data_IF_175324850872
#
_entry.id   IF_175324850872
#
_cell.length_a   1.000
_cell.length_b   1.000
_cell.length_c   1.000
_cell.angle_alpha   90.00
_cell.angle_beta   90.00
_cell.angle_gamma   90.00
#
_symmetry.space_group_name_H-M   'P 1'
#
loop_
_entity.id
_entity.type
_entity.pdbx_description
1 polymer ?
#
# COMPACT_ATOMS: atom_id res chain seq x y z
N UNK A 1 -17.78 11.07 8.89
CA UNK A 1 -16.67 11.18 9.26
C UNK A 1 -16.15 12.04 9.86
N UNK A 2 -15.85 12.74 11.48
CA UNK A 2 -14.63 13.90 11.58
C UNK A 2 -13.57 12.96 12.02
N UNK A 3 -12.39 12.96 11.00
CA UNK A 3 -11.33 12.33 10.64
C UNK A 3 -10.30 13.45 10.53
N UNK A 4 -9.56 13.99 11.45
CA UNK A 4 -7.75 14.47 11.75
C UNK A 4 -7.09 13.65 11.63
N UNK A 5 -6.08 13.47 10.55
CA UNK A 5 -5.06 12.39 10.73
C UNK A 5 -3.62 13.46 9.84
N UNK A 6 -2.92 13.29 10.50
CA UNK A 6 -1.19 13.81 9.98
C UNK A 6 -0.58 12.67 9.82
N UNK A 7 0.14 12.43 8.83
CA UNK A 7 1.44 11.63 8.95
C UNK A 7 2.80 12.33 8.78
N UNK A 8 3.88 12.28 9.67
CA UNK A 8 4.97 12.49 9.43
C UNK A 8 5.75 12.02 7.80
N UNK A 9 7.20 12.28 7.62
CA UNK A 9 7.45 11.72 6.76
C UNK A 9 8.22 10.95 7.13
N UNK A 10 8.27 9.63 6.48
CA UNK A 10 8.99 8.81 7.08
C UNK A 10 7.99 7.75 8.14
N UNK A 11 7.12 7.95 8.62
CA UNK A 11 6.07 7.75 9.91
C UNK A 11 5.76 6.51 9.13
N UNK A 12 5.29 5.20 10.16
CA UNK A 12 4.72 4.32 9.99
C UNK A 12 3.47 3.71 10.91
N UNK A 13 2.14 4.48 10.39
CA UNK A 13 1.02 4.38 11.19
C UNK A 13 0.18 3.01 11.28
N UNK A 14 -0.33 2.62 12.48
CA UNK A 14 -1.36 2.02 12.55
C UNK A 14 -2.39 2.30 12.66
N UNK A 15 -3.80 1.69 11.83
CA UNK A 15 -4.96 2.32 11.76
C UNK A 15 -5.76 0.78 12.26
N UNK A 16 -6.27 1.20 13.58
CA UNK A 16 -7.19 0.30 14.11
C UNK A 16 -8.37 0.19 14.50
N UNK A 17 -9.32 -0.26 14.23
CA UNK A 17 -10.72 -0.17 14.48
C UNK A 17 -11.71 -1.35 14.24
N UNK A 18 -12.90 -1.12 14.91
CA UNK A 18 -13.49 -2.94 14.70
C UNK A 18 -14.09 -2.97 13.28
N UNK A 19 -14.74 -4.13 13.15
CA UNK A 19 -15.03 -4.55 11.67
C UNK A 19 -16.28 -3.63 11.29
N UNK A 20 -16.47 -2.73 10.63
CA UNK A 20 -17.42 -2.49 10.08
C UNK A 20 -17.65 -0.78 9.78
N UNK A 21 -16.33 -0.05 11.15
CA UNK A 21 -16.05 1.25 11.67
C UNK A 21 -15.39 2.27 10.71
N UNK A 22 -15.12 1.48 9.45
CA UNK A 22 -15.08 2.46 8.00
C UNK A 22 -13.72 2.68 7.95
N UNK A 23 -12.52 1.91 8.64
CA UNK A 23 -11.50 1.48 7.88
C UNK A 23 -10.77 1.75 6.26
N UNK A 24 -11.62 1.14 5.87
CA UNK A 24 -11.28 0.76 4.36
C UNK A 24 -11.81 2.34 3.61
N UNK A 25 -13.28 2.62 4.07
CA UNK A 25 -13.06 4.14 3.68
C UNK A 25 -12.41 5.16 3.80
N UNK A 26 -11.78 5.43 4.80
CA UNK A 26 -10.88 6.10 5.06
C UNK A 26 -9.35 6.01 4.61
N UNK A 27 -9.06 4.61 4.23
CA UNK A 27 -8.26 4.84 3.26
C UNK A 27 -8.19 4.34 1.87
N UNK A 28 -9.80 4.68 0.82
CA UNK A 28 -9.82 4.89 -0.36
C UNK A 28 -10.28 6.68 -0.14
N UNK A 29 -10.60 7.17 0.48
CA UNK A 29 -10.28 8.80 0.79
C UNK A 29 -8.81 8.88 0.76
N UNK A 30 -8.29 8.82 1.49
CA UNK A 30 -7.27 9.37 1.77
C UNK A 30 -5.90 8.91 0.56
N UNK A 31 -6.31 7.48 0.10
CA UNK A 31 -5.84 7.07 -1.56
C UNK A 31 -6.53 7.77 -2.75
N UNK A 32 -7.75 8.59 -2.71
CA UNK A 32 -8.23 9.36 -3.75
C UNK A 32 -8.89 8.25 -4.80
N UNK A 33 -9.22 7.10 -4.04
CA UNK A 33 -10.18 6.32 -4.23
C UNK A 33 -11.45 6.56 -4.57
N UNK A 34 -12.24 7.38 -3.08
CA UNK A 34 -13.22 8.16 -3.08
C UNK A 34 -13.23 9.49 -3.16
N UNK A 35 -14.13 10.36 -2.35
CA UNK A 35 -14.57 11.53 -2.33
C UNK A 35 -14.88 11.97 -0.49
N UNK A 36 -13.85 12.77 -0.17
CA UNK A 36 -14.76 13.24 1.03
C UNK A 36 -15.69 13.83 0.59
N UNK A 37 -17.07 13.57 1.46
CA UNK A 37 -18.10 14.46 1.58
C UNK A 37 -17.80 16.59 1.97
N UNK A 38 -16.64 16.70 2.55
CA UNK A 38 -16.29 17.65 3.04
C UNK A 38 -14.92 17.39 4.06
N UNK A 39 -14.11 18.54 3.77
CA UNK A 39 -12.54 18.60 4.36
C UNK A 39 -11.53 18.24 3.35
N UNK A 40 -10.16 18.57 3.39
CA UNK A 40 -9.41 18.04 2.83
C UNK A 40 -8.45 17.21 2.81
N UNK A 41 -8.27 16.58 1.63
CA UNK A 41 -6.61 15.61 1.48
C UNK A 41 -5.51 16.18 1.13
N UNK A 42 -4.89 16.24 1.97
CA UNK A 42 -3.42 16.83 1.55
C UNK A 42 -2.54 15.25 1.49
N UNK A 43 -1.64 15.15 0.44
CA UNK A 43 -0.24 14.36 -0.08
C UNK A 43 0.56 15.03 -0.27
N UNK A 44 2.26 14.92 0.72
CA UNK A 44 2.92 15.53 0.31
C UNK A 44 3.17 17.27 0.22
N UNK A 45 2.53 18.11 1.42
CA UNK A 45 1.74 18.93 1.02
C UNK A 45 0.95 19.38 -0.13
N UNK A 46 0.42 18.40 -0.76
CA UNK A 46 -0.43 19.66 -1.82
C UNK A 46 -1.83 19.34 -1.24
N UNK A 47 -2.46 20.11 -1.54
CA UNK A 47 -4.17 20.15 -0.90
C UNK A 47 -4.64 19.27 -2.29
N UNK A 48 -5.86 18.38 -2.27
CA UNK A 48 -6.11 17.35 -3.58
C UNK A 48 -7.64 17.92 -2.90
N UNK A 49 -8.69 18.67 -2.33
CA UNK A 49 -9.52 18.98 -2.77
C UNK A 49 -9.79 19.34 -3.63
N UNK A 50 -11.40 19.18 -4.42
CA UNK A 50 -11.49 19.90 -5.48
C UNK A 50 -11.19 19.77 -6.47
N UNK A 51 -9.80 18.78 -6.67
CA UNK A 51 -8.65 18.21 -8.10
C UNK A 51 -9.57 17.38 -8.89
N UNK A 52 -10.03 17.58 -10.34
CA UNK A 52 -10.05 16.94 -11.31
C UNK A 52 -9.62 15.11 -11.30
N UNK A 53 -10.82 14.50 -11.95
CA UNK A 53 -10.13 12.85 -11.27
C UNK A 53 -9.05 12.57 -12.78
N UNK A 54 -9.30 13.40 -13.35
CA UNK A 54 -7.82 13.22 -14.41
C UNK A 54 -6.39 13.07 -13.19
N UNK A 55 -6.23 14.55 -12.52
CA UNK A 55 -5.33 15.06 -11.70
C UNK A 55 -5.22 13.99 -10.53
N UNK A 56 -6.49 13.51 -9.80
CA UNK A 56 -6.69 12.24 -8.99
C UNK A 56 -5.65 11.15 -9.68
N UNK A 57 -6.08 10.49 -10.80
CA UNK A 57 -5.58 9.26 -10.96
C UNK A 57 -3.82 9.87 -11.44
N UNK A 58 -3.61 10.83 -12.01
CA UNK A 58 -1.83 10.86 -12.35
C UNK A 58 -1.40 10.68 -10.30
N UNK A 59 -2.07 11.30 -9.51
CA UNK A 59 -1.08 11.56 -8.42
C UNK A 59 -1.53 9.96 -7.54
N UNK A 60 -2.53 9.37 -7.73
CA UNK A 60 -2.70 7.86 -7.47
C UNK A 60 -1.44 6.91 -7.86
N UNK A 61 -1.28 7.21 -9.45
CA UNK A 61 -0.45 6.15 -9.97
C UNK A 61 1.13 6.89 -9.43
N UNK A 62 1.01 7.83 -8.95
CA UNK A 62 2.85 8.24 -9.20
C UNK A 62 3.11 7.99 -7.59
N UNK A 63 2.26 9.29 -6.66
CA UNK A 63 2.89 9.67 -5.14
C UNK A 63 2.10 8.57 -4.02
N UNK A 64 0.90 7.63 -4.41
CA UNK A 64 0.22 6.79 -3.51
C UNK A 64 0.31 5.13 -3.98
N UNK A 65 0.84 4.51 -3.23
CA UNK A 65 1.18 2.82 -3.28
C UNK A 65 -0.10 2.42 -2.46
N UNK A 66 -0.82 1.65 -2.95
CA UNK A 66 -2.11 0.86 -2.51
C UNK A 66 -1.85 -0.77 -2.42
N UNK A 67 -2.09 -1.44 -1.20
CA UNK A 67 -2.00 -2.51 -0.96
C UNK A 67 -3.22 -3.21 -0.11
N UNK A 68 -4.25 -4.52 -0.43
CA UNK A 68 -5.30 -4.45 -0.72
C UNK A 68 -5.14 -5.99 0.68
N UNK A 69 -6.15 -6.24 0.97
CA UNK A 69 -6.10 -7.57 1.81
C UNK A 69 -6.53 -9.00 1.04
N UNK A 70 -6.74 -8.68 -0.67
CA UNK A 70 -6.73 -9.68 -1.28
C UNK A 70 -5.68 -8.89 -2.30
N UNK A 71 -4.69 -9.85 -2.55
CA UNK A 71 -3.45 -9.11 -3.29
C UNK A 71 -3.77 -8.35 -4.82
N UNK A 72 -4.64 -8.73 -5.47
CA UNK A 72 -5.49 -8.30 -6.87
C UNK A 72 -4.82 -8.47 -8.12
N UNK A 73 -3.32 -9.16 -8.10
CA UNK A 73 -2.69 -9.61 -9.19
C UNK A 73 -3.32 -10.36 -10.59
N UNK A 74 -2.78 -9.55 -11.66
CA UNK A 74 -3.44 -9.98 -12.89
C UNK A 74 -2.86 -11.36 -13.31
N UNK A 75 -3.60 -12.13 -13.56
CA UNK A 75 -3.91 -13.75 -13.88
C UNK A 75 -2.69 -13.68 -14.71
N UNK A 76 -3.04 -13.31 -15.97
CA UNK A 76 -2.48 -13.37 -17.43
C UNK A 76 -0.83 -12.71 -17.32
N UNK A 77 -0.63 -12.07 -16.38
CA UNK A 77 0.77 -11.46 -16.03
C UNK A 77 1.84 -11.94 -15.03
N UNK A 78 3.05 -12.31 -15.93
CA UNK A 78 3.76 -12.83 -14.49
C UNK A 78 4.27 -11.67 -13.18
N UNK A 79 4.79 -12.10 -12.51
CA UNK A 79 5.35 -11.41 -11.29
C UNK A 79 6.40 -9.84 -11.39
N UNK A 80 6.90 -10.64 -12.34
CA UNK A 80 7.58 -9.02 -12.40
C UNK A 80 6.81 -8.19 -13.99
N UNK A 81 5.59 -8.83 -14.30
CA UNK A 81 4.73 -7.65 -15.34
C UNK A 81 3.90 -7.24 -14.62
N UNK A 82 3.40 -7.47 -13.83
CA UNK A 82 2.60 -7.40 -12.69
C UNK A 82 3.08 -5.76 -11.81
N UNK A 83 4.32 -6.41 -11.08
CA UNK A 83 4.91 -4.72 -10.80
C UNK A 83 5.22 -3.47 -12.21
N UNK A 84 5.69 -3.87 -13.13
CA UNK A 84 5.99 -3.16 -14.47
C UNK A 84 5.07 -2.22 -14.90
N UNK A 85 3.59 -2.81 -14.58
CA UNK A 85 1.84 -2.34 -15.41
C UNK A 85 2.21 -0.60 -14.91
N UNK A 86 2.29 -0.46 -13.66
CA UNK A 86 1.98 0.86 -13.04
C UNK A 86 3.00 1.73 -13.73
N UNK A 87 4.34 1.32 -13.89
CA UNK A 87 5.61 2.11 -14.37
C UNK A 87 5.12 2.44 -15.94
N UNK A 88 4.95 1.24 -16.67
CA UNK A 88 4.50 1.61 -17.88
C UNK A 88 3.43 2.52 -17.97
N UNK A 89 2.55 2.37 -17.54
CA UNK A 89 1.66 3.48 -17.07
C UNK A 89 1.94 4.71 -16.78
N UNK A 90 2.61 4.85 -16.50
CA UNK A 90 3.50 6.28 -16.10
C UNK A 90 4.39 6.96 -17.06
N UNK A 91 4.32 5.68 -18.24
CA UNK A 91 5.18 6.26 -19.02
C UNK A 91 6.83 5.74 -19.14
N UNK A 92 7.33 5.08 -18.18
CA UNK A 92 8.30 4.29 -18.40
C UNK A 92 8.20 3.57 -19.33
N UNK A 93 9.64 3.09 -19.85
CA UNK A 93 10.11 2.38 -20.55
C UNK A 93 10.08 0.99 -20.08
N UNK A 94 9.96 0.06 -21.15
CA UNK A 94 9.74 -1.27 -20.49
C UNK A 94 11.18 -1.81 -19.77
N UNK A 95 12.44 -1.34 -20.47
CA UNK A 95 13.04 -1.96 -20.43
C UNK A 95 13.97 -1.79 -18.64
N UNK A 96 13.16 0.17 -18.47
CA UNK A 96 13.76 0.69 -17.09
C UNK A 96 12.52 0.04 -16.38
N UNK A 97 11.40 -0.13 -16.61
CA UNK A 97 10.22 -1.17 -15.31
C UNK A 97 10.53 -2.37 -15.34
N UNK A 98 10.88 -2.70 -15.96
CA UNK A 98 11.92 -4.62 -16.06
C UNK A 98 12.80 -4.46 -14.85
N UNK A 99 14.10 -3.61 -15.22
CA UNK A 99 15.08 -3.54 -13.74
C UNK A 99 14.55 -3.15 -13.20
N UNK A 100 13.74 -2.21 -12.34
CA UNK A 100 12.88 -1.69 -11.42
C UNK A 100 12.35 -3.04 -10.67
N UNK A 101 11.91 -3.47 -11.15
CA UNK A 101 10.72 -4.96 -11.06
C UNK A 101 11.52 -6.01 -10.76
N UNK A 102 12.60 -6.07 -10.90
CA UNK A 102 13.62 -7.38 -10.51
C UNK A 102 14.40 -6.65 -9.48
N UNK A 103 14.66 -5.60 -9.76
CA UNK A 103 15.08 -4.95 -8.01
C UNK A 103 13.98 -5.12 -6.87
N UNK A 104 13.03 -4.90 -7.16
CA UNK A 104 11.59 -5.03 -5.81
C UNK A 104 11.31 -6.54 -5.28
N UNK A 105 11.70 -7.54 -6.53
CA UNK A 105 11.56 -9.01 -6.39
C UNK A 105 12.35 -9.58 -5.47
N UNK A 106 13.71 -9.13 -5.90
CA UNK A 106 15.20 -9.12 -4.90
C UNK A 106 15.15 -8.93 -3.61
N UNK A 107 14.51 -7.70 -3.50
CA UNK A 107 14.27 -6.88 -2.04
C UNK A 107 13.79 -8.06 -1.37
N UNK A 108 12.54 -8.45 -1.84
CA UNK A 108 11.71 -9.41 -1.06
C UNK A 108 12.11 -11.06 -1.15
N UNK A 109 13.02 -11.31 -1.86
CA UNK A 109 13.25 -12.62 -1.78
C UNK A 109 12.57 -13.50 -2.66
N UNK A 110 12.19 -12.65 -3.90
CA UNK A 110 11.36 -13.37 -4.79
C UNK A 110 11.81 -13.68 -6.91
N UNK A 111 13.31 -12.78 -6.55
CA UNK A 111 13.75 -12.42 -7.92
C UNK A 111 13.79 -14.36 -9.15
N UNK A 112 13.97 -15.26 -8.32
CA UNK A 112 13.61 -16.86 -9.01
C UNK A 112 12.25 -17.06 -9.18
N UNK A 113 11.41 -16.02 -8.74
CA UNK A 113 10.35 -16.55 -9.14
C UNK A 113 9.03 -15.12 -9.96
N UNK A 114 10.66 -14.10 -10.54
CA UNK A 114 10.05 -13.07 -11.54
C UNK A 114 9.27 -13.33 -12.56
N UNK A 115 9.37 -14.70 -13.44
CA UNK A 115 8.59 -15.24 -14.11
C UNK A 115 7.43 -16.03 -14.30
N UNK A 116 7.05 -16.41 -12.80
CA UNK A 116 6.12 -17.08 -12.29
C UNK A 116 4.58 -16.51 -12.36
N UNK A 117 3.78 -16.88 -12.82
CA UNK A 117 2.38 -16.02 -12.94
C UNK A 117 1.81 -16.29 -11.38
N UNK A 118 0.89 -15.58 -11.07
CA UNK A 118 -0.11 -15.78 -9.69
C UNK A 118 -0.13 -16.83 -9.25
N UNK A 119 -1.06 -17.77 -10.50
CA UNK A 119 -1.56 -19.13 -10.10
C UNK A 119 -0.27 -20.08 -9.59
N UNK A 120 1.11 -20.11 -9.49
CA UNK A 120 2.19 -20.30 -9.61
C UNK A 120 2.76 -19.74 -8.29
N UNK A 121 2.36 -19.34 -7.37
CA UNK A 121 3.11 -18.75 -6.27
C UNK A 121 1.92 -18.91 -5.15
N UNK A 122 2.58 -18.98 -4.12
CA UNK A 122 1.68 -19.01 -3.04
C UNK A 122 0.88 -17.94 -2.19
N UNK A 123 0.53 -17.83 -1.62
CA UNK A 123 -0.37 -16.39 -0.82
C UNK A 123 0.21 -15.82 -0.14
N UNK A 124 1.66 -16.20 -0.03
CA UNK A 124 2.42 -14.99 1.11
C UNK A 124 3.42 -14.18 -0.43
N UNK A 125 3.70 -15.50 -1.15
CA UNK A 125 4.15 -14.90 -2.65
C UNK A 125 3.93 -13.61 -2.84
N UNK A 126 2.46 -14.43 -3.50
CA UNK A 126 1.43 -13.06 -4.10
C UNK A 126 1.18 -11.47 -3.28
N UNK A 127 0.98 -11.78 -2.62
CA UNK A 127 1.26 -10.06 -0.99
C UNK A 127 2.32 -9.94 -1.31
N UNK A 128 3.66 -10.49 -1.39
CA UNK A 128 5.04 -9.89 -1.63
C UNK A 128 5.00 -9.17 -3.16
N UNK A 129 4.61 -9.81 -3.87
CA UNK A 129 4.63 -8.78 -5.48
C UNK A 129 3.53 -8.03 -5.41
N UNK A 130 2.60 -8.23 -4.30
CA UNK A 130 1.35 -6.89 -4.40
C UNK A 130 2.79 -5.77 -3.55
N UNK A 131 2.86 -5.99 -2.90
CA UNK A 131 4.02 -5.07 -2.08
C UNK A 131 5.20 -4.19 -3.15
N UNK A 132 5.96 -4.78 -3.93
CA UNK A 132 6.76 -4.88 -4.95
C UNK A 132 5.95 -3.73 -6.10
N UNK A 133 4.57 -4.02 -6.46
CA UNK A 133 3.71 -3.47 -7.40
C UNK A 133 3.29 -2.07 -6.56
N UNK A 134 2.67 -2.06 -5.48
CA UNK A 134 2.54 -0.80 -4.51
C UNK A 134 3.75 0.33 -4.82
N UNK A 135 5.07 -0.32 -4.56
CA UNK A 135 6.32 0.18 -4.71
C UNK A 135 6.66 0.60 -5.69
N UNK A 136 6.35 0.31 -7.04
CA UNK A 136 6.64 0.23 -8.33
C UNK A 136 7.16 1.83 -8.68
N UNK A 137 6.60 2.69 -8.85
CA UNK A 137 6.48 4.43 -8.90
C UNK A 137 6.99 4.93 -8.19
N UNK A 138 7.92 4.75 -6.79
CA UNK A 138 8.15 5.17 -6.28
C UNK A 138 7.29 6.12 -4.83
N UNK A 139 6.03 5.74 -4.83
CA UNK A 139 5.24 6.27 -4.01
C UNK A 139 5.54 7.36 -2.56
N UNK A 140 5.17 8.21 -2.58
CA UNK A 140 5.40 9.22 -1.45
C UNK A 140 4.62 8.59 -0.23
N UNK A 141 3.49 7.86 -0.63
CA UNK A 141 2.39 7.38 0.55
C UNK A 141 2.51 6.08 0.14
N UNK A 142 2.20 5.54 1.13
CA UNK A 142 1.44 4.06 1.37
C UNK A 142 0.26 3.52 2.27
N UNK A 143 -0.49 3.31 1.69
CA UNK A 143 -1.57 2.66 1.95
C UNK A 143 -1.94 1.44 2.33
N UNK A 144 -2.02 0.99 3.15
CA UNK A 144 -2.46 -0.84 2.94
C UNK A 144 -3.43 -0.83 4.10
N UNK A 145 -4.70 -1.63 3.16
CA UNK A 145 -6.06 -2.42 4.01
C UNK A 145 -5.43 -3.98 4.38
N UNK A 146 -5.59 -4.18 5.46
CA UNK A 146 -5.29 -5.65 5.83
C UNK A 146 -4.18 -6.54 5.51
N UNK A 147 -2.85 -5.99 4.93
CA UNK A 147 -2.46 -6.39 3.83
C UNK A 147 -1.71 -7.92 4.58
N UNK A 148 -2.27 -8.56 5.74
CA UNK A 148 -1.71 -9.93 5.99
C UNK A 148 -2.88 -10.94 6.43
N UNK A 149 -4.16 -10.01 6.45
CA UNK A 149 -5.08 -10.70 6.91
C UNK A 149 -5.76 -12.14 6.29
N UNK A 150 -5.48 -12.48 5.02
CA UNK A 150 -5.30 -14.05 4.51
C UNK A 150 -4.40 -14.83 4.72
N UNK A 151 -3.73 -14.58 5.58
CA UNK A 151 -2.57 -15.42 5.31
C UNK A 151 -2.76 -15.86 7.00
N UNK A 152 -1.79 -17.12 7.21
CA UNK A 152 -1.33 -17.71 8.34
C UNK A 152 -0.56 -17.30 8.93
N UNK A 153 -0.56 -17.42 10.35
CA UNK A 153 0.48 -16.43 11.18
C UNK A 153 1.52 -16.28 10.98
N UNK A 154 2.33 -17.36 10.78
CA UNK A 154 3.59 -17.47 10.23
C UNK A 154 3.85 -16.84 9.16
N UNK A 155 3.15 -17.31 7.74
CA UNK A 155 3.58 -16.19 6.77
C UNK A 155 2.66 -14.88 6.68
N UNK A 156 1.98 -14.86 7.71
CA UNK A 156 1.82 -13.23 8.12
C UNK A 156 2.92 -12.20 8.61
N UNK A 157 3.86 -12.52 9.83
CA UNK A 157 5.07 -11.91 10.44
C UNK A 157 5.78 -12.00 9.24
N UNK A 158 6.54 -13.05 8.43
CA UNK A 158 7.71 -13.17 7.25
C UNK A 158 7.18 -11.69 6.39
N UNK A 159 5.93 -11.60 6.04
CA UNK A 159 5.11 -10.92 4.84
C UNK A 159 5.49 -9.29 5.62
N UNK A 160 5.15 -9.45 6.78
CA UNK A 160 4.51 -7.92 7.42
C UNK A 160 6.24 -7.39 7.52
N UNK A 161 7.15 -8.26 7.86
CA UNK A 161 8.54 -7.64 8.09
C UNK A 161 9.45 -7.23 7.12
N UNK A 162 8.83 -8.13 6.21
CA UNK A 162 9.51 -7.34 4.05
C UNK A 162 8.83 -6.22 4.04
N UNK A 163 7.85 -6.04 4.29
CA UNK A 163 7.13 -5.08 4.04
C UNK A 163 7.96 -4.02 4.60
N UNK A 164 7.92 -4.05 6.48
CA UNK A 164 8.43 -3.01 6.96
C UNK A 164 9.53 -2.68 6.91
N UNK A 165 10.70 -3.65 6.77
CA UNK A 165 11.82 -3.33 6.60
C UNK A 165 11.89 -2.91 5.18
N UNK A 166 11.10 -2.84 4.10
CA UNK A 166 11.42 -2.09 2.83
C UNK A 166 10.77 -0.82 2.57
N UNK A 167 9.53 -0.43 3.27
CA UNK A 167 9.18 1.19 4.10
C UNK A 167 10.01 1.90 4.97
N UNK A 168 10.78 1.27 5.90
CA UNK A 168 11.66 2.27 6.66
C UNK A 168 13.07 2.11 5.57
N UNK A 169 13.34 1.70 4.83
CA UNK A 169 14.75 1.66 3.85
C UNK A 169 14.13 3.01 3.25
N UNK A 170 13.09 3.24 2.38
CA UNK A 170 12.64 4.29 1.51
C UNK A 170 12.49 4.91 2.27
N UNK A 171 12.23 5.46 3.51
CA UNK A 171 11.98 6.61 4.37
C UNK A 171 10.21 6.66 3.66
N UNK A 172 10.11 5.93 3.55
CA UNK A 172 8.16 6.13 2.82
C UNK A 172 7.19 6.09 3.74
N UNK A 173 6.16 7.12 4.40
CA UNK A 173 5.10 7.04 5.14
C UNK A 173 4.46 6.31 4.66
N UNK A 174 3.69 5.57 5.55
CA UNK A 174 3.16 4.72 5.54
C UNK A 174 1.39 4.53 6.55
N UNK A 175 0.05 4.48 6.00
CA UNK A 175 -0.88 4.00 6.84
C UNK A 175 -1.19 2.97 6.98
N UNK A 176 -1.60 2.00 7.69
CA UNK A 176 -1.43 0.72 7.41
C UNK A 176 -2.44 0.25 8.44
N UNK A 177 -4.15 -0.17 7.91
CA UNK A 177 -4.92 -0.78 8.93
C UNK A 177 -4.58 -2.27 9.16
N UNK A 178 -5.27 -2.55 10.08
CA UNK A 178 -4.58 -3.92 10.89
C UNK A 178 -5.22 -4.25 12.16
N UNK A 179 -6.37 -5.48 12.48
CA UNK A 179 -7.43 -5.99 13.44
C UNK A 179 -5.92 -6.65 14.39
N UNK A 180 -4.56 -6.68 13.86
CA UNK A 180 -3.60 -7.70 14.46
C UNK A 180 -2.81 -6.41 15.73
N UNK A 181 -3.05 -6.36 16.84
CA UNK A 181 -2.16 -5.81 18.00
C UNK A 181 -0.77 -5.94 18.03
N UNK A 182 -0.21 -7.21 17.83
CA UNK A 182 1.38 -7.64 17.62
C UNK A 182 1.68 -6.99 16.83
N UNK A 183 1.27 -6.90 15.39
CA UNK A 183 2.21 -5.81 13.81
C UNK A 183 1.60 -4.51 14.27
N UNK A 184 0.35 -4.34 14.92
CA UNK A 184 0.15 -2.46 15.12
C UNK A 184 1.24 -1.97 16.36
N UNK A 185 1.70 -2.75 17.23
CA UNK A 185 3.24 -2.25 18.04
C UNK A 185 4.14 -2.03 17.55
N UNK A 186 4.11 -2.79 16.24
CA UNK A 186 5.71 -2.24 15.45
C UNK A 186 5.84 -1.45 14.42
N UNK A 187 4.48 -0.78 14.42
CA UNK A 187 4.86 0.69 13.69
C UNK A 187 5.27 1.69 14.73
N UNK A 188 5.07 2.87 14.38
CA UNK A 188 5.56 4.09 15.05
C UNK A 188 4.40 4.77 16.06
N UNK A 189 3.38 4.86 15.45
CA UNK A 189 2.08 4.84 16.66
C UNK A 189 0.97 4.04 16.40
N UNK A 190 -0.38 3.82 16.93
CA UNK A 190 -1.70 3.12 16.17
C UNK A 190 -1.93 4.58 16.79
N UNK A 191 -3.29 4.47 15.72
CA UNK A 191 -4.29 5.48 16.08
C UNK A 191 -5.91 4.31 15.32
N UNK A 192 -6.62 4.80 16.63
CA UNK A 192 -7.96 3.68 16.60
C UNK A 192 -9.07 4.80 15.82
N UNK A 193 -9.67 4.18 14.91
CA UNK A 193 -11.03 4.58 14.80
C UNK A 193 -12.38 3.80 15.22
N UNK A 194 -12.77 4.91 15.86
CA UNK A 194 -13.86 4.74 16.57
C UNK A 194 -15.42 5.68 16.69
N UNK A 195 -16.36 5.18 16.20
CA UNK A 195 -17.38 6.42 15.68
C UNK A 195 -17.31 6.88 15.37
N UNK A 196 -16.66 7.23 14.19
CA UNK A 196 -16.03 7.91 13.14
C UNK A 196 -15.24 9.29 13.28
N UNK A 197 -14.47 9.11 14.42
CA UNK A 197 -13.32 9.79 15.50
C UNK A 197 -11.89 9.14 15.17
N UNK A 198 -11.04 9.70 14.86
CA UNK A 198 -9.77 9.38 15.46
C UNK A 198 -9.43 9.68 16.31
N UNK A 199 -8.60 8.69 17.42
CA UNK A 199 -8.16 9.03 18.80
C UNK A 199 -6.15 7.98 18.70
N UNK A 200 -5.68 8.82 18.89
CA UNK A 200 -4.16 8.36 19.19
C UNK A 200 -3.11 9.68 18.61
#
# INVERSE_FOLDING_TARGET
FRANLLLKKGEVVALTAPSGAGKSTLLHIAGLLDQADTGDVLVAGQNLAGVSDRRRTIIRRRDIGFIYQFHHLLPEFSAAENIMLPQMADGQRKSAAKTRALRLLEAVGLLSRAQHRPAELSGGEQQRVAFCRALANNPKLLLADEPTGNLDQATSEQVFDALLSIVRQTGLSALIATHNPALASRMDRTITLEQGRLRG
#
